data_IF_563905527004
#
_entry.id   IF_563905527004
#
_cell.length_a   1.000
_cell.length_b   1.000
_cell.length_c   1.000
_cell.angle_alpha   90.00
_cell.angle_beta   90.00
_cell.angle_gamma   90.00
#
_symmetry.space_group_name_H-M   'P 1'
#
loop_
_entity.id
_entity.type
_entity.pdbx_description
1 polymer ?
#
# COMPACT_ATOMS: atom_id res chain seq x y z
N UNK A 1 6.81 -9.36 13.08
CA UNK A 1 7.82 -8.96 13.36
C UNK A 1 8.99 -10.32 14.04
N UNK A 2 9.76 -10.18 13.42
CA UNK A 2 10.83 -11.61 13.43
C UNK A 2 10.92 -12.33 14.66
N UNK A 3 11.04 -13.26 14.64
CA UNK A 3 11.17 -14.28 15.79
C UNK A 3 12.39 -14.13 16.51
N UNK A 4 13.26 -13.66 15.48
CA UNK A 4 14.75 -13.54 16.03
C UNK A 4 15.53 -12.26 15.64
N UNK A 5 14.51 -11.43 16.59
CA UNK A 5 15.02 -9.56 16.63
C UNK A 5 16.32 -9.27 16.74
N UNK A 6 17.89 -9.22 15.64
CA UNK A 6 18.50 -8.88 16.34
C UNK A 6 19.74 -9.78 16.47
N UNK A 7 19.21 -10.88 16.07
CA UNK A 7 20.12 -12.34 16.30
C UNK A 7 21.07 -12.50 15.05
N UNK A 8 22.28 -12.60 14.99
CA UNK A 8 23.06 -13.21 13.82
C UNK A 8 22.57 -14.64 13.57
N UNK A 9 23.00 -15.19 12.43
CA UNK A 9 22.47 -16.41 11.88
C UNK A 9 23.09 -17.61 12.90
N UNK A 10 24.09 -16.65 12.92
CA UNK A 10 25.31 -18.26 13.98
C UNK A 10 24.61 -18.39 15.55
N UNK A 11 23.97 -17.26 16.24
CA UNK A 11 23.03 -17.48 17.36
C UNK A 11 21.65 -18.25 17.32
N UNK A 12 21.22 -18.15 15.79
CA UNK A 12 19.80 -18.52 15.55
C UNK A 12 20.25 -20.07 15.48
N UNK A 13 21.21 -20.21 14.99
CA UNK A 13 21.58 -22.09 14.61
C UNK A 13 22.11 -22.51 15.96
N UNK A 14 22.68 -21.87 16.98
CA UNK A 14 23.50 -22.30 18.34
C UNK A 14 21.68 -22.38 19.37
N UNK A 15 20.61 -21.33 18.85
CA UNK A 15 19.45 -21.42 19.94
C UNK A 15 18.75 -22.89 19.47
N UNK A 16 18.89 -22.93 18.35
CA UNK A 16 17.57 -24.01 17.50
C UNK A 16 18.38 -25.51 18.05
N UNK A 17 19.59 -25.45 18.12
CA UNK A 17 20.22 -26.64 18.06
C UNK A 17 20.21 -27.04 19.40
N UNK A 18 20.30 -25.80 20.88
CA UNK A 18 19.92 -26.63 22.33
C UNK A 18 18.18 -27.09 22.60
N UNK A 19 17.51 -26.68 21.46
CA UNK A 19 15.71 -26.70 21.49
C UNK A 19 15.25 -28.37 21.13
N UNK A 20 14.31 -28.88 21.12
CA UNK A 20 14.03 -30.18 20.61
C UNK A 20 13.33 -29.94 19.07
N UNK A 21 13.56 -31.45 18.97
CA UNK A 21 13.07 -31.67 17.38
C UNK A 21 11.08 -31.21 17.04
N UNK A 22 10.68 -31.45 18.46
CA UNK A 22 9.24 -30.92 18.57
C UNK A 22 8.74 -29.49 18.74
N UNK A 23 9.54 -28.45 19.55
CA UNK A 23 9.64 -27.25 19.31
C UNK A 23 9.86 -26.40 17.93
N UNK A 24 10.86 -27.23 17.60
CA UNK A 24 11.41 -26.62 15.99
C UNK A 24 10.30 -26.83 14.86
N UNK A 25 9.90 -27.47 15.04
CA UNK A 25 8.46 -28.28 14.39
C UNK A 25 7.11 -27.33 14.43
N UNK A 26 7.19 -26.62 15.90
CA UNK A 26 6.08 -26.09 16.18
C UNK A 26 6.06 -24.35 15.78
N UNK A 27 7.33 -24.13 15.94
CA UNK A 27 8.37 -22.79 15.51
C UNK A 27 8.02 -22.66 14.08
N UNK A 28 8.08 -23.89 13.25
CA UNK A 28 7.86 -23.83 11.44
C UNK A 28 6.65 -23.33 11.67
N UNK A 29 5.60 -24.15 12.56
CA UNK A 29 4.40 -24.09 11.74
C UNK A 29 3.59 -22.58 12.33
N UNK A 30 4.38 -21.86 13.68
CA UNK A 30 4.15 -20.31 13.55
C UNK A 30 4.46 -19.49 12.66
N UNK A 31 6.02 -19.78 11.68
CA UNK A 31 5.91 -19.11 10.55
C UNK A 31 5.12 -18.80 9.54
N UNK A 32 4.55 -20.61 9.53
CA UNK A 32 3.37 -20.50 8.11
C UNK A 32 2.00 -19.98 8.90
N UNK A 33 1.58 -19.47 10.17
CA UNK A 33 0.57 -18.60 10.28
C UNK A 33 0.93 -17.48 9.97
N UNK A 34 2.04 -16.75 10.32
CA UNK A 34 2.75 -15.56 10.38
C UNK A 34 2.55 -15.17 8.62
N UNK A 35 3.11 -15.71 8.18
CA UNK A 35 3.05 -16.06 6.23
C UNK A 35 1.56 -15.13 5.82
N UNK A 36 0.70 -16.06 6.25
CA UNK A 36 -0.37 -16.31 5.75
C UNK A 36 -1.44 -14.82 6.54
N UNK A 37 -1.13 -14.30 7.70
CA UNK A 37 -1.30 -13.42 8.71
C UNK A 37 -0.59 -12.30 7.61
N UNK A 38 0.94 -12.22 7.48
CA UNK A 38 1.29 -10.50 6.55
C UNK A 38 1.01 -10.99 5.02
N UNK A 39 0.21 -12.16 4.48
CA UNK A 39 0.01 -11.69 2.65
C UNK A 39 -1.18 -11.14 3.14
N UNK A 40 -2.59 -11.59 4.04
CA UNK A 40 -3.43 -11.16 3.86
C UNK A 40 -3.55 -9.76 4.01
N UNK A 41 -2.30 -9.20 4.89
CA UNK A 41 -2.27 -7.68 4.92
C UNK A 41 -2.10 -7.18 3.96
N UNK A 42 -0.79 -7.87 3.18
CA UNK A 42 -0.30 -7.09 1.79
C UNK A 42 -1.31 -7.23 1.12
N UNK A 43 -2.34 -8.34 0.60
CA UNK A 43 -3.53 -8.07 -0.11
C UNK A 43 -4.62 -7.30 0.13
N UNK A 44 -5.08 -6.64 1.56
CA UNK A 44 -5.61 -5.73 1.84
C UNK A 44 -5.15 -4.24 1.20
N UNK A 45 -3.73 -4.40 1.58
CA UNK A 45 -3.02 -3.17 0.99
C UNK A 45 -3.25 -2.66 -0.25
N UNK A 46 -3.06 -3.64 -1.44
CA UNK A 46 -3.21 -3.63 -2.75
C UNK A 46 -4.49 -3.12 -2.92
N UNK A 47 -5.65 -3.67 -2.32
CA UNK A 47 -7.57 -3.49 -2.36
C UNK A 47 -6.88 -2.01 -2.18
N UNK A 48 -6.70 -1.92 -1.20
CA UNK A 48 -6.52 -0.36 -0.59
C UNK A 48 -6.32 0.35 -1.81
N UNK A 49 -5.20 0.37 -2.07
CA UNK A 49 -4.26 1.51 -3.51
C UNK A 49 -4.69 1.27 -4.28
N UNK A 50 -5.67 0.47 -4.58
CA UNK A 50 -6.63 0.53 -5.88
C UNK A 50 -7.80 1.24 -6.01
N UNK A 51 -8.46 1.18 -4.51
CA UNK A 51 -9.60 2.11 -4.75
C UNK A 51 -8.88 3.18 -4.48
N UNK A 52 -8.17 3.76 -3.90
CA UNK A 52 -7.29 5.02 -3.68
C UNK A 52 -7.00 5.66 -5.46
N UNK A 53 -6.56 4.64 -6.19
CA UNK A 53 -5.99 4.97 -7.29
C UNK A 53 -7.39 5.13 -7.99
N UNK A 54 -8.36 4.21 -8.25
CA UNK A 54 -10.02 4.65 -8.54
C UNK A 54 -10.23 6.33 -8.12
N UNK A 55 -10.28 6.43 -6.99
CA UNK A 55 -10.99 7.61 -6.34
C UNK A 55 -9.56 8.88 -7.20
N UNK A 56 -9.04 8.60 -7.11
CA UNK A 56 -7.72 10.04 -7.91
C UNK A 56 -8.31 10.04 -9.43
N UNK A 57 -8.23 8.29 -9.55
CA UNK A 57 -8.89 9.56 -11.25
C UNK A 57 -10.26 9.48 -11.51
N UNK A 58 -11.68 9.41 -10.55
CA UNK A 58 -12.73 9.84 -10.57
C UNK A 58 -12.19 11.21 -10.21
N UNK A 59 -11.82 11.53 -9.41
CA UNK A 59 -11.70 13.61 -9.04
C UNK A 59 -10.93 14.60 -10.36
N UNK A 60 -9.27 13.50 -10.94
CA UNK A 60 -9.07 14.00 -12.37
C UNK A 60 -10.01 14.52 -12.91
N UNK A 61 -10.57 13.58 -13.57
CA UNK A 61 -11.86 13.35 -14.52
C UNK A 61 -13.07 14.49 -14.02
N UNK A 62 -13.79 14.57 -12.59
CA UNK A 62 -14.29 15.41 -12.06
C UNK A 62 -13.54 16.96 -12.75
N UNK A 63 -12.45 17.47 -12.17
CA UNK A 63 -11.20 18.78 -12.81
C UNK A 63 -11.43 19.03 -13.92
N UNK A 64 -11.20 17.78 -15.16
CA UNK A 64 -11.36 18.07 -16.51
C UNK A 64 -12.76 18.42 -16.74
N UNK A 65 -13.56 17.82 -16.47
CA UNK A 65 -15.00 17.84 -16.98
C UNK A 65 -15.43 19.62 -16.27
N UNK A 66 -15.22 19.92 -15.10
CA UNK A 66 -15.31 21.58 -14.47
C UNK A 66 -14.64 22.50 -15.58
N UNK A 67 -13.48 22.20 -15.95
CA UNK A 67 -12.79 23.45 -16.72
C UNK A 67 -12.94 23.48 -17.62
N UNK A 68 -13.58 22.00 -18.43
CA UNK A 68 -14.67 22.39 -20.17
C UNK A 68 -15.68 22.87 -19.63
N UNK A 69 -16.29 23.06 -18.79
CA UNK A 69 -17.65 23.68 -18.44
C UNK A 69 -16.80 25.25 -17.94
N UNK A 70 -15.69 25.66 -17.53
CA UNK A 70 -15.63 26.91 -17.19
C UNK A 70 -15.32 27.89 -18.59
N UNK A 71 -14.45 26.69 -19.08
CA UNK A 71 -14.06 27.16 -21.03
C UNK A 71 -14.97 27.67 -21.61
N UNK A 72 -15.91 27.03 -21.99
CA UNK A 72 -17.19 26.96 -22.73
C UNK A 72 -18.36 28.08 -21.90
N UNK A 73 -18.31 28.49 -20.99
CA UNK A 73 -18.91 29.53 -20.23
C UNK A 73 -18.15 30.73 -20.45
N UNK A 74 -16.80 30.89 -20.41
CA UNK A 74 -16.11 32.10 -20.59
C UNK A 74 -16.05 32.05 -22.04
N UNK A 75 -16.35 31.02 -22.87
CA UNK A 75 -16.56 31.39 -24.77
C UNK A 75 -17.89 32.48 -24.62
N UNK A 76 -18.81 31.60 -23.89
CA UNK A 76 -20.46 32.04 -24.25
C UNK A 76 -20.94 33.66 -23.73
N UNK A 77 -19.90 33.88 -22.47
CA UNK A 77 -20.02 35.17 -21.67
C UNK A 77 -19.05 36.35 -23.22
N UNK A 78 -17.81 35.63 -23.77
CA UNK A 78 -17.62 36.79 -24.64
C UNK A 78 -18.04 36.59 -25.58
N UNK A 79 -18.76 35.48 -26.10
CA UNK A 79 -20.13 36.14 -27.49
C UNK A 79 -21.11 37.10 -26.82
N UNK A 80 -21.61 36.70 -25.59
CA UNK A 80 -22.89 37.40 -24.82
C UNK A 80 -21.89 39.24 -25.27
N UNK A 81 -20.71 39.25 -24.63
CA UNK A 81 -20.10 40.44 -24.61
C UNK A 81 -20.32 41.36 -25.76
N UNK A 82 -19.62 40.52 -26.72
CA UNK A 82 -19.43 41.00 -28.31
C UNK A 82 -20.79 41.54 -29.19
N UNK A 83 -21.64 40.92 -28.43
CA UNK A 83 -23.44 41.12 -28.90
C UNK A 83 -24.20 42.43 -28.12
N UNK A 84 -24.15 42.13 -27.28
CA UNK A 84 -24.50 43.17 -26.52
C UNK A 84 -24.78 44.84 -27.07
N UNK A 85 -25.48 45.55 -26.93
CA UNK A 85 -25.79 46.71 -27.49
C UNK A 85 -25.00 47.64 -26.29
N UNK A 86 -24.49 49.11 -26.63
CA UNK A 86 -24.00 49.58 -26.08
C UNK A 86 -22.92 50.12 -26.42
N UNK A 87 -21.95 50.84 -25.73
CA UNK A 87 -20.71 51.26 -25.82
C UNK A 87 -19.90 50.18 -24.56
N UNK A 88 -18.30 50.21 -24.21
CA UNK A 88 -17.97 48.79 -23.32
C UNK A 88 -18.31 49.10 -22.84
N UNK A 89 -18.17 50.56 -22.08
CA UNK A 89 -18.61 50.79 -20.29
C UNK A 89 -19.75 49.91 -19.89
N UNK A 90 -21.35 50.28 -20.80
CA UNK A 90 -22.35 49.50 -20.91
C UNK A 90 -22.65 47.92 -20.99
N UNK A 91 -21.90 47.71 -21.47
CA UNK A 91 -21.52 46.27 -22.07
C UNK A 91 -20.86 45.51 -20.79
N UNK A 92 -20.08 46.68 -20.09
CA UNK A 92 -18.99 45.35 -19.10
C UNK A 92 -20.18 45.42 -17.98
N UNK A 93 -20.97 46.57 -17.53
CA UNK A 93 -22.19 46.76 -16.57
C UNK A 93 -22.96 45.87 -16.70
N UNK A 94 -23.29 45.51 -17.73
CA UNK A 94 -24.63 44.28 -17.88
C UNK A 94 -23.79 43.37 -17.95
N UNK A 95 -22.67 42.30 -18.87
CA UNK A 95 -21.83 41.83 -18.57
C UNK A 95 -21.87 41.28 -16.78
N UNK A 96 -21.25 42.30 -15.69
CA UNK A 96 -21.28 42.33 -14.14
C UNK A 96 -22.61 41.96 -14.17
N UNK A 97 -23.23 42.46 -14.06
CA UNK A 97 -25.03 42.01 -13.25
C UNK A 97 -25.66 40.38 -13.77
N UNK A 98 -24.93 40.05 -14.81
CA UNK A 98 -25.27 38.92 -15.29
C UNK A 98 -24.72 37.51 -14.98
N UNK A 99 -23.00 38.13 -14.65
CA UNK A 99 -22.13 37.07 -14.25
C UNK A 99 -21.95 36.64 -12.98
N UNK A 100 -23.09 37.03 -12.08
CA UNK A 100 -22.96 37.29 -10.45
C UNK A 100 -22.47 35.46 -9.99
N UNK A 101 -22.37 34.53 -10.92
CA UNK A 101 -22.18 33.27 -10.53
C UNK A 101 -20.67 32.59 -11.19
N UNK A 102 -19.43 32.62 -10.52
CA UNK A 102 -18.75 31.84 -11.14
C UNK A 102 -17.79 31.31 -9.86
N UNK A 103 -18.28 30.80 -8.60
CA UNK A 103 -17.58 30.60 -7.46
C UNK A 103 -17.53 28.97 -7.86
N UNK A 104 -16.36 28.24 -8.71
CA UNK A 104 -16.11 27.07 -8.63
C UNK A 104 -14.73 26.94 -8.08
N UNK A 105 -13.92 28.01 -6.73
CA UNK A 105 -12.55 28.17 -6.62
C UNK A 105 -12.97 26.80 -5.08
N UNK A 106 -14.07 26.91 -4.28
CA UNK A 106 -14.06 26.49 -3.37
C UNK A 106 -14.32 24.96 -3.68
N UNK A 107 -14.74 24.71 -5.01
CA UNK A 107 -14.76 23.18 -4.88
C UNK A 107 -13.32 22.39 -5.40
N UNK A 108 -12.83 23.68 -6.03
CA UNK A 108 -11.31 22.99 -6.91
C UNK A 108 -10.35 23.13 -5.43
N UNK A 109 -10.34 23.88 -4.38
CA UNK A 109 -9.71 23.44 -3.43
C UNK A 109 -9.90 22.44 -2.71
N UNK A 110 -11.34 21.75 -2.77
CA UNK A 110 -11.77 20.75 -2.07
C UNK A 110 -10.77 19.59 -2.58
N UNK A 111 -11.14 19.78 -4.00
CA UNK A 111 -10.44 18.40 -4.93
C UNK A 111 -8.96 18.22 -4.54
N UNK A 112 -8.40 19.45 -4.44
CA UNK A 112 -7.20 19.38 -4.55
C UNK A 112 -6.79 18.90 -2.40
N UNK A 113 -7.59 19.50 -1.93
CA UNK A 113 -7.09 19.21 -0.29
C UNK A 113 -7.26 17.79 -0.56
N UNK A 114 -8.36 16.82 -1.15
CA UNK A 114 -8.75 15.39 -0.93
C UNK A 114 -7.51 14.56 -1.61
N UNK A 115 -7.12 15.04 -2.91
CA UNK A 115 -5.55 14.55 -3.63
C UNK A 115 -4.69 14.49 -2.76
N UNK A 116 -4.84 15.64 -2.10
CA UNK A 116 -3.23 15.40 -0.96
C UNK A 116 -3.13 14.38 -0.06
N UNK A 117 -4.73 14.37 0.34
CA UNK A 117 -4.70 13.68 1.60
C UNK A 117 -4.41 11.85 0.95
N UNK A 118 -5.41 11.47 0.17
CA UNK A 118 -5.23 10.26 -0.81
C UNK A 118 -3.81 9.61 -1.57
N UNK A 119 -2.98 10.82 -1.65
CA UNK A 119 -1.36 10.63 -2.01
C UNK A 119 -0.84 10.41 -0.82
N UNK A 120 -1.25 10.94 0.54
CA UNK A 120 -0.70 10.67 1.63
C UNK A 120 -0.67 9.63 2.51
N UNK A 121 -2.21 8.89 1.85
CA UNK A 121 -2.52 7.60 2.30
C UNK A 121 -1.66 6.13 1.31
N UNK A 122 -1.91 6.55 0.04
CA UNK A 122 -0.92 5.72 -0.70
C UNK A 122 0.54 5.45 -0.37
N UNK A 123 1.20 6.88 0.08
CA UNK A 123 2.95 6.69 0.21
C UNK A 123 2.67 5.90 1.36
N UNK A 124 1.71 6.05 2.80
CA UNK A 124 1.85 5.06 4.14
C UNK A 124 1.70 3.43 3.54
N UNK A 125 0.30 3.24 2.92
CA UNK A 125 0.59 2.03 2.36
C UNK A 125 1.22 1.07 1.46
N UNK A 126 2.24 2.27 0.55
CA UNK A 126 3.64 1.87 -0.03
C UNK A 126 4.42 1.27 0.97
N UNK A 127 4.72 2.26 1.78
CA UNK A 127 5.75 2.09 2.92
C UNK A 127 5.28 1.36 4.24
N UNK A 128 4.23 0.91 4.38
CA UNK A 128 3.64 -0.47 4.93
C UNK A 128 4.01 -1.57 4.32
N UNK A 129 3.28 -1.87 2.75
CA UNK A 129 4.17 -3.18 2.07
C UNK A 129 5.50 -3.13 2.16
N UNK A 130 6.23 -2.10 1.74
CA UNK A 130 7.72 -2.37 1.90
C UNK A 130 8.27 -2.82 3.26
N UNK A 131 7.81 -2.62 4.07
CA UNK A 131 8.13 -3.07 5.51
C UNK A 131 7.32 -4.59 5.50
N UNK A 132 6.65 -5.11 5.38
CA UNK A 132 5.93 -6.30 5.26
C UNK A 132 6.55 -7.00 4.36
N UNK A 133 7.32 -6.86 3.03
CA UNK A 133 8.32 -7.31 2.26
C UNK A 133 9.42 -7.51 2.89
N UNK A 134 9.87 -6.73 3.46
CA UNK A 134 11.53 -6.69 4.42
C UNK A 134 11.56 -7.88 5.88
N UNK A 135 10.00 -7.86 6.33
CA UNK A 135 9.61 -8.55 7.21
C UNK A 135 9.29 -10.06 7.03
N UNK A 136 8.93 -10.31 6.13
CA UNK A 136 8.77 -11.50 5.26
C UNK A 136 10.44 -12.05 4.99
N UNK A 137 11.16 -11.49 4.28
CA UNK A 137 12.37 -11.54 3.78
C UNK A 137 13.06 -12.18 5.13
N UNK A 138 13.35 -11.45 5.91
CA UNK A 138 13.91 -11.87 7.42
C UNK A 138 13.03 -13.13 7.79
N UNK A 139 12.29 -13.28 8.27
CA UNK A 139 11.57 -14.60 8.27
C UNK A 139 11.94 -15.36 7.58
N UNK A 140 11.75 -15.55 6.06
CA UNK A 140 12.68 -16.94 5.56
C UNK A 140 13.89 -16.66 5.67
N UNK A 141 14.88 -16.05 6.25
CA UNK A 141 16.04 -15.92 6.28
C UNK A 141 16.06 -17.08 7.75
N UNK A 142 15.30 -16.53 8.40
CA UNK A 142 15.45 -17.79 9.74
C UNK A 142 14.56 -18.46 9.79
N UNK A 143 13.69 -18.84 9.06
CA UNK A 143 13.20 -20.29 8.83
C UNK A 143 13.87 -21.32 7.79
N UNK A 144 14.68 -20.75 7.09
CA UNK A 144 16.28 -21.62 6.69
C UNK A 144 16.53 -21.77 7.63
N UNK A 145 17.42 -21.18 8.41
CA UNK A 145 18.21 -21.98 9.41
C UNK A 145 17.18 -23.09 10.26
N UNK A 146 16.33 -22.86 10.74
CA UNK A 146 15.41 -23.65 11.54
C UNK A 146 15.00 -24.48 10.64
N UNK A 147 15.22 -25.22 9.44
CA UNK A 147 14.73 -26.15 9.26
C UNK A 147 16.46 -27.16 8.51
N UNK A 148 16.73 -26.04 8.58
CA UNK A 148 18.64 -26.71 8.34
C UNK A 148 18.86 -27.45 9.47
N UNK A 149 18.41 -27.03 10.54
CA UNK A 149 18.52 -27.77 12.04
C UNK A 149 17.74 -28.41 12.21
N UNK A 150 16.49 -28.74 11.53
CA UNK A 150 15.48 -30.07 12.01
C UNK A 150 15.63 -31.08 10.91
N UNK A 151 16.61 -30.80 9.54
CA UNK A 151 16.97 -31.66 9.09
C UNK A 151 18.38 -32.53 9.12
N UNK A 152 18.95 -31.77 9.95
CA UNK A 152 19.78 -32.29 10.80
C UNK A 152 19.85 -33.31 11.39
N UNK A 153 18.92 -33.08 12.63
CA UNK A 153 18.14 -33.38 13.72
C UNK A 153 17.21 -34.75 13.43
N UNK A 154 16.57 -34.38 12.25
CA UNK A 154 15.84 -35.59 11.62
C UNK A 154 16.96 -36.77 11.23
N UNK A 155 17.78 -36.61 10.30
CA UNK A 155 19.05 -37.25 10.05
C UNK A 155 19.91 -37.94 11.39
N UNK A 156 20.20 -37.05 12.47
CA UNK A 156 20.71 -38.07 13.40
C UNK A 156 19.81 -38.83 14.24
N UNK A 157 18.66 -38.80 14.10
CA UNK A 157 17.63 -39.40 14.95
C UNK A 157 17.32 -40.90 13.69
N UNK A 158 17.50 -40.81 12.69
CA UNK A 158 17.20 -41.79 11.68
C UNK A 158 18.50 -42.63 11.87
N UNK A 159 20.02 -41.77 11.44
CA UNK A 159 21.27 -42.56 11.68
C UNK A 159 21.27 -43.66 13.16
N UNK A 160 20.86 -43.26 14.17
CA UNK A 160 20.76 -43.41 15.47
C UNK A 160 20.15 -45.13 15.60
N UNK A 161 18.55 -44.81 14.88
CA UNK A 161 17.99 -45.88 14.71
C UNK A 161 18.43 -47.25 13.71
N UNK A 162 19.32 -46.84 12.52
CA UNK A 162 19.95 -47.81 11.99
C UNK A 162 21.09 -48.21 12.01
N UNK A 163 21.78 -47.89 13.01
CA UNK A 163 22.85 -48.63 14.34
C UNK A 163 22.23 -49.17 14.89
N UNK A 164 21.10 -48.87 15.61
CA UNK A 164 21.04 -49.91 16.47
C UNK A 164 20.37 -51.39 15.71
N UNK A 165 19.87 -51.46 14.87
CA UNK A 165 19.47 -52.54 14.36
C UNK A 165 20.14 -53.46 13.01
N UNK A 166 21.36 -52.74 12.92
CA UNK A 166 22.48 -53.17 12.83
C UNK A 166 23.70 -53.62 13.38
N UNK A 167 23.29 -53.69 14.73
CA UNK A 167 23.70 -54.45 15.83
C UNK A 167 23.34 -55.51 16.58
N UNK A 168 22.21 -55.95 16.26
CA UNK A 168 21.49 -57.22 16.29
C UNK A 168 21.34 -58.33 15.71
#
# INVERSE_FOLDING_TARGET
MPFFNMQNPKQIEDYCQHQSLSELKKLNHQYGELFERLGNQEDENVDKLRAISDRVNTIKKEIEINNRQILSEAEYRQSIFENLPGNSAERYLILQAMCLHVSNDANEDLAKKELITLEKQRNELEQRNAWIRSEISSCVQELRIVNAVIEQKELAVRLSVQITYASE
#
